data_IF_835728681776
#
_entry.id   IF_835728681776
#
_cell.length_a   1.000
_cell.length_b   1.000
_cell.length_c   1.000
_cell.angle_alpha   90.00
_cell.angle_beta   90.00
_cell.angle_gamma   90.00
#
_symmetry.space_group_name_H-M   'P 1'
#
loop_
_entity.id
_entity.type
_entity.pdbx_description
1 polymer ?
#
# COMPACT_ATOMS: atom_id res chain seq x y z
N UNK A 1 -23.72 -11.84 -51.94
CA UNK A 1 -22.21 -12.77 -51.89
C UNK A 1 -21.22 -11.76 -50.96
N UNK A 2 -20.88 -10.98 -52.03
CA UNK A 2 -19.60 -9.68 -51.41
C UNK A 2 -19.36 -9.46 -50.12
N UNK A 3 -20.96 -8.74 -49.66
CA UNK A 3 -20.84 -8.43 -48.36
C UNK A 3 -20.61 -8.95 -47.06
N UNK A 4 -21.68 -10.25 -46.93
CA UNK A 4 -21.49 -11.45 -46.24
C UNK A 4 -20.43 -11.90 -46.18
N UNK A 5 -19.11 -11.95 -46.97
CA UNK A 5 -18.16 -11.83 -46.52
C UNK A 5 -17.07 -10.88 -46.20
N UNK A 6 -17.34 -10.08 -46.03
CA UNK A 6 -17.27 -8.78 -45.43
C UNK A 6 -17.53 -8.55 -44.19
N UNK A 7 -18.84 -8.73 -43.62
CA UNK A 7 -19.58 -8.85 -42.46
C UNK A 7 -18.26 -9.92 -41.96
N UNK A 8 -18.36 -11.37 -42.30
CA UNK A 8 -17.93 -12.50 -41.44
C UNK A 8 -16.19 -12.07 -41.38
N UNK A 9 -15.33 -11.57 -42.06
CA UNK A 9 -14.04 -11.14 -41.99
C UNK A 9 -14.12 -10.09 -40.82
N UNK A 10 -14.61 -9.23 -40.57
CA UNK A 10 -14.93 -8.10 -39.91
C UNK A 10 -14.55 -8.53 -37.96
N UNK A 11 -16.29 -9.93 -38.10
CA UNK A 11 -16.45 -10.54 -36.97
C UNK A 11 -15.22 -11.35 -36.47
N UNK A 12 -14.35 -12.13 -37.69
CA UNK A 12 -13.43 -12.81 -37.38
C UNK A 12 -11.95 -12.16 -36.94
N UNK A 13 -11.68 -10.63 -36.79
CA UNK A 13 -10.85 -9.69 -36.84
C UNK A 13 -11.20 -9.44 -35.29
N UNK A 14 -11.88 -9.28 -34.80
CA UNK A 14 -12.91 -9.14 -33.45
C UNK A 14 -12.56 -10.43 -32.54
N UNK A 15 -12.33 -11.62 -32.91
CA UNK A 15 -12.56 -12.70 -31.28
C UNK A 15 -10.35 -12.87 -31.62
N UNK A 16 -9.66 -12.14 -31.90
CA UNK A 16 -8.40 -12.33 -31.72
C UNK A 16 -8.01 -11.62 -30.32
N UNK A 17 -8.60 -10.79 -30.24
CA UNK A 17 -8.48 -10.21 -29.07
C UNK A 17 -8.57 -10.52 -27.86
N UNK A 18 -8.98 -11.48 -27.58
CA UNK A 18 -9.72 -12.44 -26.51
C UNK A 18 -8.10 -13.19 -25.85
N UNK A 19 -7.15 -13.31 -26.59
CA UNK A 19 -5.71 -13.87 -26.01
C UNK A 19 -4.75 -12.99 -25.49
N UNK A 20 -4.92 -12.24 -24.97
CA UNK A 20 -3.77 -11.40 -23.90
C UNK A 20 -4.48 -10.66 -22.87
N UNK A 21 -4.51 -10.94 -21.29
CA UNK A 21 -4.97 -10.34 -20.16
C UNK A 21 -3.36 -9.45 -19.75
N UNK A 22 -3.76 -8.26 -21.14
CA UNK A 22 -2.72 -6.98 -20.52
C UNK A 22 -3.85 -5.69 -21.01
N UNK A 23 -4.34 -5.58 -19.99
CA UNK A 23 -5.43 -4.39 -20.08
C UNK A 23 -5.01 -3.32 -19.94
N UNK A 24 -3.67 -2.75 -20.63
CA UNK A 24 -3.11 -1.40 -20.57
C UNK A 24 -4.26 -0.41 -20.40
N UNK A 25 -4.71 -0.18 -18.91
CA UNK A 25 -5.77 0.70 -19.48
C UNK A 25 -4.84 2.17 -19.52
N UNK A 26 -4.37 3.10 -20.48
CA UNK A 26 -4.66 4.14 -21.03
C UNK A 26 -5.83 4.94 -20.35
N UNK A 27 -5.46 5.18 -18.98
CA UNK A 27 -6.56 6.03 -18.09
C UNK A 27 -5.90 7.81 -18.48
N UNK A 28 -6.60 8.34 -19.41
CA UNK A 28 -6.18 10.12 -19.15
C UNK A 28 -6.34 10.46 -18.42
N UNK A 29 -5.07 10.66 -17.99
CA UNK A 29 -4.65 11.52 -16.79
C UNK A 29 -5.49 12.68 -16.58
N UNK A 30 -6.57 12.90 -15.60
CA UNK A 30 -6.94 14.20 -15.42
C UNK A 30 -6.74 15.34 -14.97
N UNK A 31 -5.49 15.26 -14.64
CA UNK A 31 -4.15 16.49 -15.09
C UNK A 31 -3.74 17.05 -16.30
N UNK A 32 -4.70 17.19 -16.88
CA UNK A 32 -4.28 18.52 -17.79
C UNK A 32 -4.24 19.96 -17.16
N UNK A 33 -2.79 19.92 -16.67
CA UNK A 33 -2.53 20.99 -15.53
C UNK A 33 -1.34 20.11 -14.74
N UNK A 34 -0.33 20.68 -14.20
CA UNK A 34 0.48 20.27 -13.22
C UNK A 34 0.04 20.51 -11.91
N UNK A 35 -0.50 19.87 -11.42
CA UNK A 35 -0.31 19.92 -9.83
C UNK A 35 0.73 18.15 -9.67
N UNK A 36 2.04 18.51 -9.49
CA UNK A 36 3.29 17.62 -8.81
C UNK A 36 2.50 16.79 -7.61
N UNK A 37 1.99 15.60 -7.66
CA UNK A 37 1.83 14.61 -6.72
C UNK A 37 2.99 14.95 -5.47
N UNK A 38 3.00 15.67 -4.97
CA UNK A 38 4.17 16.48 -3.99
C UNK A 38 4.77 14.65 -3.27
N UNK A 39 3.80 13.91 -3.02
CA UNK A 39 4.14 12.24 -3.00
C UNK A 39 4.60 11.52 -3.37
N UNK A 40 5.47 10.82 -3.41
CA UNK A 40 6.18 9.54 -4.34
C UNK A 40 5.13 8.37 -4.19
N UNK A 41 4.86 8.49 -5.82
CA UNK A 41 4.07 7.02 -6.09
C UNK A 41 4.14 5.70 -5.77
N UNK A 42 3.61 5.01 -5.43
CA UNK A 42 3.78 3.64 -4.53
C UNK A 42 2.75 2.95 -4.41
N UNK A 43 2.70 1.66 -4.93
CA UNK A 43 1.28 0.90 -5.40
C UNK A 43 0.98 -0.19 -4.09
N UNK A 44 1.74 -0.27 -3.04
CA UNK A 44 1.66 -1.03 -2.07
C UNK A 44 0.88 -0.29 -1.00
N UNK A 45 0.34 1.50 -1.28
CA UNK A 45 -0.52 2.36 -0.25
C UNK A 45 -1.97 1.37 0.09
N UNK A 46 -2.47 1.40 1.23
CA UNK A 46 -3.61 0.80 1.27
C UNK A 46 -4.57 1.79 1.82
N UNK A 47 -4.45 3.06 2.51
CA UNK A 47 -5.19 3.84 2.06
C UNK A 47 -5.24 5.15 1.23
N UNK A 48 -4.61 4.81 0.07
CA UNK A 48 -4.58 5.58 -1.21
C UNK A 48 -5.38 5.23 -2.22
N UNK A 49 -5.80 6.42 -3.46
CA UNK A 49 -6.49 6.10 -4.81
C UNK A 49 -5.41 5.56 -5.82
N UNK A 50 -5.72 4.64 -6.65
CA UNK A 50 -4.90 3.98 -7.34
C UNK A 50 -3.97 5.07 -8.38
N UNK A 51 -4.44 6.27 -8.31
CA UNK A 51 -3.35 7.25 -8.87
C UNK A 51 -2.50 7.65 -8.48
N UNK A 52 -1.75 6.89 -7.16
CA UNK A 52 -0.23 6.52 -6.65
C UNK A 52 0.23 5.52 -7.90
N UNK A 53 0.00 5.20 -8.45
CA UNK A 53 0.32 3.92 -9.46
C UNK A 53 0.82 4.81 -10.54
N UNK A 54 2.22 4.62 -10.77
CA UNK A 54 2.72 5.47 -12.11
C UNK A 54 2.17 4.15 -13.09
N UNK A 55 2.56 4.79 -14.84
CA UNK A 55 2.78 4.57 -15.84
C UNK A 55 4.30 4.62 -16.41
N UNK A 56 4.53 5.99 -16.33
CA UNK A 56 5.82 6.19 -17.14
C UNK A 56 7.21 5.43 -16.43
N UNK A 57 7.53 4.70 -17.72
CA UNK A 57 8.77 3.62 -17.66
C UNK A 57 9.87 4.81 -17.11
N UNK A 58 10.58 5.89 -16.88
CA UNK A 58 11.59 6.79 -16.72
C UNK A 58 11.11 6.28 -14.97
N UNK A 59 10.14 6.68 -14.29
CA UNK A 59 9.70 6.73 -13.04
C UNK A 59 10.02 5.42 -12.36
N UNK A 60 9.31 4.06 -13.23
CA UNK A 60 9.40 2.93 -13.16
C UNK A 60 11.03 1.96 -12.34
N UNK A 61 11.77 3.38 -13.89
CA UNK A 61 12.98 2.49 -13.30
C UNK A 61 14.05 2.99 -12.02
N UNK A 62 13.79 4.18 -11.94
CA UNK A 62 13.88 4.89 -10.98
C UNK A 62 13.26 4.54 -9.32
N UNK A 63 12.24 3.94 -9.51
CA UNK A 63 11.54 3.88 -8.25
C UNK A 63 10.57 2.61 -8.91
N UNK A 64 11.03 0.85 -9.01
CA UNK A 64 9.88 0.26 -9.00
C UNK A 64 8.78 -0.57 -8.00
N UNK A 65 8.92 -0.08 -7.04
CA UNK A 65 7.34 -0.24 -6.66
C UNK A 65 6.54 0.88 -6.74
N UNK A 66 6.94 1.96 -7.60
CA UNK A 66 5.55 3.15 -8.12
C UNK A 66 4.45 2.36 -8.56
N UNK A 67 4.52 0.75 -9.17
CA UNK A 67 3.63 -0.21 -9.65
C UNK A 67 3.78 -1.24 -9.57
N UNK A 68 2.71 -2.76 -9.42
CA UNK A 68 3.06 -3.95 -9.23
C UNK A 68 4.22 -4.07 -10.23
N UNK A 69 5.17 -5.10 -9.19
CA UNK A 69 6.20 -5.18 -9.62
C UNK A 69 6.28 -6.74 -10.94
N UNK A 70 6.67 -6.75 -11.73
CA UNK A 70 6.63 -8.37 -12.48
C UNK A 70 7.88 -8.89 -12.29
N UNK A 71 8.87 -8.48 -12.00
CA UNK A 71 10.14 -9.34 -12.26
C UNK A 71 10.70 -9.10 -10.55
N UNK A 72 11.43 -10.54 -10.17
CA UNK A 72 11.84 -10.38 -8.95
C UNK A 72 13.07 -9.87 -8.75
N UNK A 73 13.94 -9.58 -9.82
CA UNK A 73 14.71 -8.47 -10.01
C UNK A 73 15.02 -7.55 -9.58
N UNK A 74 13.66 -6.84 -9.78
CA UNK A 74 13.24 -5.42 -9.42
C UNK A 74 13.06 -5.24 -8.02
N UNK A 75 12.02 -6.22 -7.61
CA UNK A 75 11.51 -6.72 -6.42
C UNK A 75 13.24 -6.63 -5.08
N UNK A 76 14.32 -7.52 -5.52
CA UNK A 76 15.39 -7.37 -4.79
C UNK A 76 16.45 -6.46 -4.82
N UNK A 77 16.16 -5.45 -5.61
CA UNK A 77 17.25 -4.15 -5.98
C UNK A 77 17.79 -3.50 -4.73
N UNK A 78 18.65 -3.95 -4.67
CA UNK A 78 19.27 -3.20 -2.96
C UNK A 78 19.55 -1.36 -2.95
N UNK A 79 19.80 -0.73 -4.61
CA UNK A 79 19.63 0.38 -4.76
C UNK A 79 18.81 1.17 -3.95
N UNK A 80 17.39 1.01 -3.19
CA UNK A 80 16.93 1.35 -2.97
C UNK A 80 17.25 1.77 -1.30
N UNK A 81 18.16 0.85 -0.95
CA UNK A 81 18.52 1.77 0.61
C UNK A 81 19.46 2.92 0.89
N UNK A 82 19.63 3.46 -0.48
CA UNK A 82 20.56 4.68 -0.83
C UNK A 82 19.44 5.25 -0.92
N UNK A 83 18.66 5.25 -1.49
CA UNK A 83 17.16 6.40 -1.69
C UNK A 83 16.97 7.09 0.08
N UNK A 84 16.91 8.67 -0.14
CA UNK A 84 16.49 9.18 1.26
C UNK A 84 14.99 9.22 1.31
N UNK A 85 14.35 9.15 0.46
CA UNK A 85 12.89 8.83 0.52
C UNK A 85 12.43 7.53 1.19
N UNK A 86 12.83 6.61 1.05
CA UNK A 86 12.40 5.45 1.31
C UNK A 86 12.63 5.58 3.11
N UNK A 87 13.44 6.13 3.37
CA UNK A 87 13.80 6.23 5.02
C UNK A 87 12.72 7.36 5.70
N UNK A 88 12.59 8.71 4.78
CA UNK A 88 11.87 9.33 5.47
C UNK A 88 10.61 8.46 5.75
N UNK A 89 9.99 7.47 4.77
CA UNK A 89 8.65 6.99 4.94
C UNK A 89 9.18 5.65 5.89
N UNK A 90 10.11 5.14 6.08
CA UNK A 90 10.30 4.48 7.37
C UNK A 90 10.17 4.46 8.63
N UNK A 91 11.32 5.94 8.93
CA UNK A 91 10.58 6.87 10.23
C UNK A 91 9.46 7.15 10.09
N UNK A 92 8.30 7.19 8.99
CA UNK A 92 6.81 7.78 9.70
C UNK A 92 6.18 6.27 10.00
N UNK A 93 6.56 5.23 9.44
CA UNK A 93 5.87 4.37 9.91
C UNK A 93 6.14 3.48 11.22
N UNK A 94 7.60 3.68 11.33
CA UNK A 94 7.62 3.61 12.78
C UNK A 94 7.30 4.64 13.76
N UNK A 95 6.96 5.87 13.96
CA UNK A 95 6.52 7.02 14.10
C UNK A 95 5.00 6.70 14.52
N UNK A 96 4.30 6.32 13.47
CA UNK A 96 3.08 5.59 13.08
C UNK A 96 2.61 4.20 14.33
N UNK A 97 3.72 3.26 13.82
CA UNK A 97 3.79 2.03 14.86
C UNK A 97 3.88 2.80 16.24
N UNK A 98 4.63 3.32 16.35
CA UNK A 98 4.99 3.83 18.07
C UNK A 98 3.89 4.63 18.76
N UNK A 99 3.48 5.42 18.04
CA UNK A 99 1.82 6.13 18.51
C UNK A 99 0.51 5.02 18.56
N UNK A 100 0.63 4.28 17.79
CA UNK A 100 -0.40 3.23 16.99
C UNK A 100 -0.52 2.23 18.29
N UNK A 101 0.59 1.63 18.96
CA UNK A 101 0.79 0.67 19.78
C UNK A 101 0.74 0.85 21.07
N UNK A 102 1.46 2.78 21.24
CA UNK A 102 1.36 3.21 22.33
C UNK A 102 0.18 3.57 23.14
N UNK A 103 -1.24 4.31 22.17
CA UNK A 103 -2.08 4.23 22.21
C UNK A 103 -3.54 3.66 22.52
N UNK A 104 -2.71 2.12 22.09
CA UNK A 104 -3.80 0.42 22.25
C UNK A 104 -3.49 0.17 23.49
N UNK A 105 -1.76 -0.17 23.74
CA UNK A 105 -1.22 -0.56 24.87
C UNK A 105 -1.64 0.41 26.46
N UNK A 106 -1.97 1.55 26.02
CA UNK A 106 -2.43 2.57 27.19
C UNK A 106 -4.22 2.12 27.42
N UNK A 107 -4.91 2.05 26.22
CA UNK A 107 -6.29 1.79 26.84
C UNK A 107 -6.36 0.18 26.99
N UNK A 108 -5.78 -0.80 26.90
CA UNK A 108 -5.80 -2.00 27.40
C UNK A 108 -5.24 -1.85 28.76
N UNK A 109 -4.18 -1.08 29.33
CA UNK A 109 -3.76 -1.27 30.73
C UNK A 109 -5.07 -0.45 31.62
N UNK A 110 -6.11 0.13 30.53
CA UNK A 110 -6.83 0.86 31.50
C UNK A 110 -7.72 -0.33 31.63
N UNK A 111 -7.96 -1.31 30.97
CA UNK A 111 -8.86 -2.53 31.24
C UNK A 111 -8.37 -3.01 32.55
N UNK A 112 -7.22 -3.32 32.58
CA UNK A 112 -6.78 -4.15 33.22
C UNK A 112 -6.64 -3.62 34.66
N UNK A 113 -7.72 -2.28 34.87
CA UNK A 113 -7.85 -1.62 36.13
C UNK A 113 -9.27 -2.01 36.80
N UNK A 114 -9.65 -2.13 35.41
CA UNK A 114 -11.06 -2.73 36.25
C UNK A 114 -11.57 -4.30 37.38
N UNK A 115 -13.01 -3.52 37.94
CA UNK A 115 -13.19 -5.03 38.68
C UNK A 115 -13.55 -6.00 38.01
N UNK A 116 -12.79 -7.76 38.55
CA UNK A 116 -13.50 -8.88 37.78
C UNK A 116 -15.00 -9.13 38.11
N UNK A 117 -16.27 -8.26 38.86
CA UNK A 117 -17.33 -8.56 38.68
C UNK A 117 -17.69 -7.92 37.20
N UNK A 118 -16.77 -6.90 36.45
CA UNK A 118 -17.72 -6.11 35.02
C UNK A 118 -17.36 -7.20 33.98
N UNK A 119 -18.35 -7.12 33.10
CA UNK A 119 -19.37 -7.98 32.21
C UNK A 119 -17.97 -7.83 31.23
N UNK A 120 -17.74 -9.25 30.74
CA UNK A 120 -16.60 -8.85 29.39
C UNK A 120 -17.44 -8.66 28.38
N UNK A 121 -18.75 -8.45 28.33
CA UNK A 121 -19.32 -7.61 26.76
C UNK A 121 -18.71 -6.01 26.39
N UNK A 122 -18.90 -4.97 27.75
CA UNK A 122 -18.57 -3.93 27.36
C UNK A 122 -16.77 -3.73 27.38
N UNK A 123 -15.96 -4.52 27.64
CA UNK A 123 -14.61 -4.58 27.64
C UNK A 123 -14.63 -4.90 25.94
N UNK A 124 -14.94 -5.67 25.71
CA UNK A 124 -14.75 -6.13 24.42
C UNK A 124 -14.78 -5.45 23.51
N UNK A 125 -16.32 -4.75 23.21
CA UNK A 125 -17.14 -3.24 22.87
C UNK A 125 -16.14 -2.02 22.46
N UNK A 126 -15.10 -2.17 23.59
CA UNK A 126 -14.80 -0.91 24.10
C UNK A 126 -13.24 -1.59 22.82
N UNK A 127 -12.39 -2.27 23.29
CA UNK A 127 -11.32 -3.06 22.54
C UNK A 127 -11.58 -2.75 21.06
N UNK A 128 -12.75 -3.21 20.63
CA UNK A 128 -12.96 -3.81 19.12
C UNK A 128 -13.64 -1.91 18.42
N UNK A 129 -13.97 -1.19 19.30
CA UNK A 129 -14.35 0.14 18.51
C UNK A 129 -13.04 0.80 18.85
N UNK A 130 -12.49 0.27 19.38
CA UNK A 130 -10.61 1.32 18.95
C UNK A 130 -10.07 0.52 18.04
N UNK A 131 -10.12 -0.73 18.13
CA UNK A 131 -9.46 -1.47 16.89
C UNK A 131 -9.61 -0.76 15.71
N UNK A 132 -11.18 -1.00 15.31
CA UNK A 132 -11.73 -0.33 14.20
C UNK A 132 -11.48 1.04 13.78
N UNK A 133 -11.80 2.10 14.55
CA UNK A 133 -11.68 3.59 14.57
C UNK A 133 -10.44 3.72 14.51
N UNK A 134 -9.46 3.54 15.50
CA UNK A 134 -8.05 3.91 16.03
C UNK A 134 -7.36 3.41 14.86
N UNK A 135 -7.62 1.99 14.53
CA UNK A 135 -6.59 1.66 13.31
C UNK A 135 -6.37 2.52 11.96
N UNK A 136 -8.14 2.51 11.94
CA UNK A 136 -8.37 3.14 10.43
C UNK A 136 -7.70 4.78 10.80
N UNK A 137 -8.28 5.45 11.31
CA UNK A 137 -7.51 6.56 11.77
C UNK A 137 -6.17 6.70 11.64
N UNK A 138 -5.30 5.75 12.18
CA UNK A 138 -4.06 6.17 11.99
C UNK A 138 -3.47 5.20 10.52
N UNK A 139 -3.65 4.06 10.06
CA UNK A 139 -3.84 3.83 8.32
C UNK A 139 -3.89 5.21 7.54
N UNK A 140 -4.88 5.62 7.14
CA UNK A 140 -5.13 6.67 6.63
C UNK A 140 -4.61 7.98 7.08
N UNK A 141 -4.09 8.58 8.12
CA UNK A 141 -3.13 9.18 8.24
C UNK A 141 -2.10 9.30 8.10
N UNK A 142 -1.25 7.96 7.85
CA UNK A 142 0.25 7.69 7.96
C UNK A 142 0.15 7.39 6.12
N UNK A 143 -1.05 7.16 5.75
CA UNK A 143 -1.81 6.46 3.90
C UNK A 143 -0.49 7.66 3.38
N UNK A 144 -1.24 8.69 2.90
CA UNK A 144 -0.47 9.54 2.06
C UNK A 144 1.31 9.77 1.95
N UNK A 145 1.75 9.61 3.10
CA UNK A 145 3.24 9.93 3.43
C UNK A 145 3.53 8.72 3.22
N UNK A 146 3.39 7.51 3.71
CA UNK A 146 4.19 6.63 3.63
C UNK A 146 3.65 4.67 3.18
N UNK A 147 2.43 5.26 2.71
CA UNK A 147 1.31 3.95 2.64
C UNK A 147 0.46 3.49 3.52
N UNK A 148 1.22 3.70 4.93
CA UNK A 148 0.24 3.27 6.20
C UNK A 148 0.01 1.65 6.78
N UNK A 149 1.26 0.79 6.16
CA UNK A 149 1.37 -0.11 6.69
C UNK A 149 1.27 -0.50 8.29
N UNK A 150 2.12 0.20 8.88
CA UNK A 150 1.97 0.29 10.33
C UNK A 150 2.11 -1.29 11.27
N UNK A 151 2.30 -1.88 10.31
CA UNK A 151 2.59 -3.44 10.54
C UNK A 151 3.76 -4.29 9.84
N UNK A 152 4.28 -4.58 10.50
CA UNK A 152 6.08 -5.50 9.77
C UNK A 152 4.63 -6.91 8.61
N UNK A 153 3.32 -7.77 9.21
CA UNK A 153 3.16 -8.53 8.29
C UNK A 153 2.36 -7.94 7.32
N UNK A 154 1.65 -6.92 7.61
CA UNK A 154 1.14 -5.91 6.01
C UNK A 154 2.22 -5.84 5.29
N UNK A 155 3.70 -5.32 5.85
CA UNK A 155 4.59 -4.91 4.87
C UNK A 155 5.36 -5.81 4.33
N UNK A 156 5.39 -7.88 5.05
CA UNK A 156 5.86 -8.57 4.38
C UNK A 156 5.13 -9.33 3.30
N UNK A 157 3.71 -8.82 3.53
CA UNK A 157 2.56 -9.45 2.62
C UNK A 157 2.59 -8.40 1.20
N UNK A 158 3.11 -7.27 1.70
CA UNK A 158 2.89 -6.48 0.30
C UNK A 158 4.55 -6.77 -0.72
N UNK A 159 5.42 -7.29 0.05
CA UNK A 159 6.32 -7.70 -0.45
C UNK A 159 6.28 -8.85 -1.45
N UNK A 160 5.56 -9.87 -0.38
CA UNK A 160 5.47 -10.97 -1.30
C UNK A 160 4.07 -10.72 -2.32
N UNK A 161 3.15 -9.84 -2.57
CA UNK A 161 2.33 -9.43 -3.42
C UNK A 161 3.09 -8.55 -4.55
N UNK A 162 4.52 -8.84 -4.51
CA UNK A 162 4.76 -7.83 -5.57
C UNK A 162 4.77 -5.94 -5.40
N UNK A 163 4.08 -5.73 -4.48
CA UNK A 163 3.78 -4.56 -4.23
C UNK A 163 4.47 -3.36 -3.68
N UNK A 164 6.13 -4.16 -2.98
CA UNK A 164 6.92 -3.07 -1.96
C UNK A 164 8.07 -4.10 -2.75
N UNK A 165 9.06 -2.81 -2.77
CA UNK A 165 10.72 -3.74 -2.90
C UNK A 165 11.23 -3.88 -1.82
N UNK A 166 12.23 -4.99 -1.80
CA UNK A 166 12.98 -5.76 -0.59
C UNK A 166 13.72 -4.42 0.20
N UNK A 167 14.10 -3.15 -0.21
CA UNK A 167 14.98 -2.31 0.60
C UNK A 167 13.83 -1.63 1.76
N UNK A 168 12.50 -1.40 0.81
CA UNK A 168 11.36 -0.92 1.43
C UNK A 168 10.83 -1.66 2.83
N UNK A 169 10.50 -2.68 2.24
CA UNK A 169 10.22 -3.86 2.94
C UNK A 169 11.20 -3.95 3.90
N UNK A 170 12.01 -4.18 4.32
CA UNK A 170 13.04 -4.33 5.13
C UNK A 170 13.21 -3.37 6.36
N UNK A 171 13.37 -1.70 5.76
CA UNK A 171 13.19 -0.40 6.57
C UNK A 171 11.67 -0.71 7.58
N UNK A 172 11.15 -0.65 6.64
CA UNK A 172 9.22 -0.74 7.46
C UNK A 172 9.56 -1.44 8.49
N UNK A 173 9.77 -2.55 8.56
CA UNK A 173 9.59 -3.74 9.34
C UNK A 173 10.55 -3.75 10.40
N UNK A 174 11.86 -2.95 10.15
CA UNK A 174 13.07 -2.64 11.65
C UNK A 174 12.27 -1.09 12.22
N UNK A 175 11.74 -0.77 11.32
CA UNK A 175 11.27 0.77 11.62
C UNK A 175 9.74 0.74 12.70
N UNK A 176 8.95 -0.01 11.90
CA UNK A 176 7.48 -0.54 12.64
C UNK A 176 7.79 -1.23 13.83
N UNK A 177 9.15 -2.30 13.99
CA UNK A 177 9.50 -3.11 15.31
C UNK A 177 9.88 -2.34 16.55
N UNK A 178 11.16 -1.48 15.62
CA UNK A 178 10.99 -0.34 17.03
C UNK A 178 10.77 0.47 17.68
N UNK A 179 9.86 0.92 16.08
CA UNK A 179 8.60 2.14 17.04
C UNK A 179 7.38 1.18 18.38
N UNK A 180 6.96 -0.10 17.54
CA UNK A 180 6.32 -1.29 18.30
C UNK A 180 7.10 -1.61 20.01
N UNK A 181 8.39 -1.36 20.02
CA UNK A 181 9.08 -1.22 21.59
C UNK A 181 8.81 -0.06 22.12
N UNK A 182 9.15 0.97 21.91
CA UNK A 182 9.65 2.37 22.43
C UNK A 182 8.21 2.70 23.11
#
# INVERSE_FOLDING_TARGET
>A
MAEEQKAAATALDSSNDLGSFNVVRNRPSLTNGGSSISEPAFAGRIGGNQEFVANDEELLKKQPDAAPISNIRDALRLDGFRNIELWRMAVIEGWGTFLLIGCFGAAASGLTMLPPSISLFPATLYGALLNVIGLTLFIFSAAPASGGHLNPTITIAAFFAGLCTLPRAVLYVVAQCLGSII
#
